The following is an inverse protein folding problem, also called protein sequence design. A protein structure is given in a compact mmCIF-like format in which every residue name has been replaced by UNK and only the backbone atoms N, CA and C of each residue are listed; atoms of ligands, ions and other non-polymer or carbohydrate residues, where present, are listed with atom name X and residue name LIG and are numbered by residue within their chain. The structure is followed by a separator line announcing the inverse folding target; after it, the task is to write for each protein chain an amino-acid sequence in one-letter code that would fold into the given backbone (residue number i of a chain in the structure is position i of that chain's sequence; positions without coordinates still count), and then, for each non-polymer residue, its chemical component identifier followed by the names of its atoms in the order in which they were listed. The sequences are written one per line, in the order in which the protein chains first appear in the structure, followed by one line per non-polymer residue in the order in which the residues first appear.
data_IF_483999989721
#
_entry.id   IF_483999989721
#
_cell.length_a   1.000
_cell.length_b   1.000
_cell.length_c   1.000
_cell.angle_alpha   90.00
_cell.angle_beta   90.00
_cell.angle_gamma   90.00
#
_symmetry.space_group_name_H-M   'P 1'
#
loop_
_entity.id
_entity.type
_entity.pdbx_description
1 polymer ?
#
# COMPACT_ATOMS: atom_id res chain seq x y z
N UNK A 1 -13.64 19.32 0.39
CA UNK A 1 -13.17 17.63 0.93
C UNK A 1 -11.71 17.65 1.85
N UNK A 2 -12.08 17.31 2.68
CA UNK A 2 -10.57 17.12 2.95
C UNK A 2 -9.41 16.27 2.72
N UNK A 3 -8.11 16.28 2.80
CA UNK A 3 -7.40 15.99 2.03
C UNK A 3 -7.25 14.69 3.38
N UNK A 4 -7.29 14.41 4.96
CA UNK A 4 -7.62 13.12 5.17
C UNK A 4 -8.70 12.65 5.27
N UNK A 5 -10.11 12.89 4.98
CA UNK A 5 -10.99 12.18 4.30
C UNK A 5 -10.66 11.02 3.45
N UNK A 6 -9.76 11.74 2.21
CA UNK A 6 -9.30 11.19 1.11
C UNK A 6 -8.23 10.33 1.58
N UNK A 7 -7.78 10.10 2.24
CA UNK A 7 -6.51 9.24 2.78
C UNK A 7 -7.18 8.12 3.81
N UNK A 8 -7.93 8.15 4.07
CA UNK A 8 -8.71 7.39 4.79
C UNK A 8 -9.42 6.63 3.88
N UNK A 9 -10.06 7.04 2.83
CA UNK A 9 -11.38 6.61 1.77
C UNK A 9 -10.62 5.56 1.03
N UNK A 10 -8.67 6.22 0.91
CA UNK A 10 -8.14 5.30 0.05
C UNK A 10 -7.38 4.05 0.87
N UNK A 11 -7.11 4.25 2.14
CA UNK A 11 -6.74 3.07 2.96
C UNK A 11 -7.91 1.86 3.11
N UNK A 12 -9.16 2.54 3.75
CA UNK A 12 -10.13 1.20 3.46
C UNK A 12 -10.33 0.74 1.85
N UNK A 13 -10.21 1.43 0.83
CA UNK A 13 -10.47 0.50 -0.50
C UNK A 13 -9.23 -0.61 -0.87
N UNK A 14 -7.85 0.29 -0.47
CA UNK A 14 -6.58 -0.48 -0.27
C UNK A 14 -6.74 -1.97 0.45
N UNK A 15 -6.94 -2.21 1.74
CA UNK A 15 -7.44 -2.88 2.62
C UNK A 15 -8.75 -3.60 2.03
N UNK A 16 -9.57 -3.33 1.27
CA UNK A 16 -10.54 -4.19 0.93
C UNK A 16 -9.96 -5.33 -0.81
N UNK A 17 -10.10 -4.14 -1.08
CA UNK A 17 -8.85 -4.92 -2.63
C UNK A 17 -7.90 -6.44 -2.05
N UNK A 18 -6.70 -6.37 -1.12
CA UNK A 18 -6.29 -6.99 -0.56
C UNK A 18 -6.72 -8.10 -0.03
N UNK A 19 -7.96 -7.69 0.66
CA UNK A 19 -8.76 -8.97 1.24
C UNK A 19 -9.16 -9.81 0.61
N UNK A 20 -9.88 -9.27 -0.79
CA UNK A 20 -10.97 -9.70 -1.59
C UNK A 20 -9.85 -10.82 -2.60
N UNK A 21 -8.29 -10.19 -2.92
CA UNK A 21 -7.26 -11.03 -3.96
C UNK A 21 -6.57 -12.19 -2.82
N UNK A 22 -6.63 -11.73 -0.89
CA UNK A 22 -6.59 -13.20 -0.89
C UNK A 22 -6.92 -14.39 -0.81
N UNK A 23 -8.84 -14.12 -0.82
CA UNK A 23 -9.91 -15.04 -0.68
C UNK A 23 -9.98 -15.52 -1.98
N UNK A 24 -9.85 -14.85 -3.05
CA UNK A 24 -10.09 -15.28 -4.56
C UNK A 24 -8.16 -15.90 -5.49
N UNK A 25 -7.67 -16.06 -5.04
CA UNK A 25 -6.91 -16.94 -5.37
C UNK A 25 -6.07 -16.81 -6.78
N UNK A 26 -6.50 -15.09 -6.76
CA UNK A 26 -6.24 -14.35 -8.11
C UNK A 26 -5.18 -13.50 -7.70
N UNK A 27 -3.81 -13.04 -8.32
CA UNK A 27 -2.52 -12.30 -8.23
C UNK A 27 -1.92 -12.68 -6.42
N UNK A 28 -0.74 -12.94 -6.36
CA UNK A 28 -0.68 -13.32 -5.03
C UNK A 28 -0.54 -11.59 -4.37
N UNK A 29 -0.80 -11.48 -3.29
CA UNK A 29 -1.13 -10.30 -3.23
C UNK A 29 0.64 -9.42 -2.91
N UNK A 30 1.54 -10.44 -1.93
CA UNK A 30 2.43 -9.93 -1.75
C UNK A 30 3.68 -9.11 -2.96
N UNK A 31 3.02 -9.64 -4.27
CA UNK A 31 3.66 -9.67 -5.56
C UNK A 31 3.29 -8.01 -5.64
N UNK A 32 1.39 -7.50 -5.07
CA UNK A 32 1.00 -6.63 -5.99
C UNK A 32 1.96 -5.45 -5.30
N UNK A 33 1.99 -6.07 -3.73
CA UNK A 33 2.29 -4.79 -2.60
C UNK A 33 3.84 -4.60 -3.16
N UNK A 34 4.71 -5.71 -3.38
CA UNK A 34 6.05 -5.46 -3.65
C UNK A 34 6.17 -4.39 -5.23
N UNK A 35 5.18 -4.50 -5.68
CA UNK A 35 5.38 -3.81 -7.07
C UNK A 35 4.63 -2.37 -6.90
N UNK A 36 3.97 -1.93 -6.33
CA UNK A 36 3.13 -0.61 -5.35
C UNK A 36 4.28 -0.16 -4.81
N UNK A 37 5.74 -0.80 -4.15
CA UNK A 37 6.80 0.23 -3.09
C UNK A 37 7.41 0.12 -4.53
N UNK A 38 7.77 -0.91 -5.32
CA UNK A 38 8.66 -0.64 -6.57
C UNK A 38 8.25 1.14 -7.32
N UNK A 39 6.63 1.18 -7.52
CA UNK A 39 6.36 2.18 -8.04
C UNK A 39 6.13 3.34 -7.24
N UNK A 40 6.35 3.57 -5.70
CA UNK A 40 6.55 4.20 -5.01
C UNK A 40 7.90 4.89 -5.24
N UNK A 41 8.81 3.78 -4.51
CA UNK A 41 10.07 4.24 -5.14
C UNK A 41 11.43 4.74 -6.33
N UNK A 42 10.44 4.59 -7.81
CA UNK A 42 10.34 5.11 -8.88
C UNK A 42 9.81 6.29 -8.94
N UNK A 43 8.80 7.02 -8.42
CA UNK A 43 8.47 8.02 -8.47
C UNK A 43 9.35 8.93 -8.47
N UNK A 44 9.49 9.92 -9.43
CA UNK A 44 10.00 10.92 -9.44
C UNK A 44 10.11 12.24 -8.74
N UNK A 45 10.04 12.13 -7.03
CA UNK A 45 9.04 12.96 -6.37
C UNK A 45 10.33 14.08 -5.80
N UNK A 46 10.86 15.10 -6.04
CA UNK A 46 11.51 15.71 -6.14
C UNK A 46 12.01 16.06 -4.49
N UNK A 47 13.17 15.42 -4.06
CA UNK A 47 13.95 16.21 -2.53
C UNK A 47 13.04 15.50 -1.74
N UNK A 48 12.78 13.65 -2.01
CA UNK A 48 11.61 13.39 -0.81
C UNK A 48 12.01 12.40 -0.57
N UNK A 49 13.57 11.73 0.02
CA UNK A 49 13.62 10.69 0.21
C UNK A 49 12.76 10.19 1.60
N UNK A 50 12.48 10.88 2.36
CA UNK A 50 11.62 10.83 4.02
C UNK A 50 10.20 10.35 3.29
N UNK A 51 9.38 11.33 2.51
CA UNK A 51 8.19 10.62 1.87
C UNK A 51 7.80 9.61 1.41
N UNK A 52 9.15 9.45 0.70
CA UNK A 52 9.24 8.00 -0.02
C UNK A 52 9.52 6.63 1.05
N UNK A 53 9.90 6.95 1.77
CA UNK A 53 10.49 6.13 2.98
C UNK A 53 8.89 6.12 3.92
N UNK A 54 7.77 7.29 4.11
CA UNK A 54 6.64 7.46 4.61
C UNK A 54 5.73 6.87 3.94
N UNK A 55 5.49 6.78 2.66
CA UNK A 55 4.43 6.33 2.03
C UNK A 55 4.79 4.25 2.00
N UNK A 56 6.22 4.15 1.78
CA UNK A 56 6.78 2.39 1.74
C UNK A 56 5.93 1.81 3.27
N UNK A 57 6.51 3.08 4.18
CA UNK A 57 6.02 2.74 5.76
C UNK A 57 4.90 2.20 5.84
N UNK A 58 3.88 2.93 5.59
CA UNK A 58 2.60 3.11 5.67
C UNK A 58 1.80 2.04 4.89
N UNK A 59 2.54 1.78 3.48
CA UNK A 59 2.00 0.72 2.77
C UNK A 59 2.07 -0.97 3.25
N UNK A 60 3.26 -0.96 4.24
CA UNK A 60 3.82 -1.87 4.70
C UNK A 60 2.75 -2.58 6.04
N UNK A 61 2.70 -1.43 6.57
CA UNK A 61 2.04 -1.45 8.13
C UNK A 61 0.38 -1.65 7.96
N UNK A 62 0.10 -1.40 6.67
CA UNK A 62 -1.94 -1.68 6.10
C UNK A 62 -1.43 -3.02 5.60
N UNK A 63 -0.65 -3.46 4.68
CA UNK A 63 -0.36 -4.96 4.75
C UNK A 63 -0.05 -5.95 6.26
N UNK A 64 0.17 -5.95 7.28
CA UNK A 64 0.78 -5.91 8.15
C UNK A 64 -0.99 -6.11 9.35
N UNK A 65 -1.56 -5.27 8.41
CA UNK A 65 -3.01 -5.08 9.32
C UNK A 65 -3.68 -6.18 8.59
N UNK A 66 -3.83 -6.36 7.22
CA UNK A 66 -4.49 -7.52 6.90
C UNK A 66 -4.18 -8.95 6.97
N UNK A 67 -3.42 -9.55 7.87
CA UNK A 67 -2.91 -10.56 8.41
C UNK A 67 -1.87 -11.60 7.69
N UNK A 68 -0.99 -10.58 6.90
CA UNK A 68 -0.03 -11.08 6.29
C UNK A 68 1.38 -11.30 6.57
N UNK A 69 2.06 -12.23 6.21
CA UNK A 69 3.33 -11.72 6.72
C UNK A 69 4.23 -10.81 5.78
N UNK A 70 4.87 -10.12 6.54
CA UNK A 70 5.36 -8.73 6.12
C UNK A 70 6.48 -9.66 4.71
N UNK A 71 6.41 -9.08 3.76
CA UNK A 71 7.27 -9.50 2.38
C UNK A 71 8.48 -9.15 2.83
#
# INVERSE_FOLDING_TARGET
MSQEAKVIALEHLVLTLLEDMKVRGGSQPDALVERAIRSIKSSRYPGDEERTEAAVGALKDLWTLVGAKKP
#
